data_IF_232321321318
#
_entry.id   IF_232321321318
#
_cell.length_a   1.000
_cell.length_b   1.000
_cell.length_c   1.000
_cell.angle_alpha   90.00
_cell.angle_beta   90.00
_cell.angle_gamma   90.00
#
_symmetry.space_group_name_H-M   'P 1'
#
loop_
_entity.id
_entity.type
_entity.pdbx_description
1 polymer ?
#
# COMPACT_ATOMS: atom_id res chain seq x y z
N UNK A 1 13.72 -3.11 -3.02
CA UNK A 1 11.88 -2.70 -3.26
C UNK A 1 11.30 -3.77 -3.10
N UNK A 2 9.81 -3.02 -3.27
CA UNK A 2 8.88 -4.01 -2.90
C UNK A 2 7.01 -3.27 -3.30
N UNK A 3 6.74 -4.26 -4.11
CA UNK A 3 5.74 -3.95 -4.68
C UNK A 3 4.33 -4.41 -3.78
N UNK A 4 3.06 -3.18 -3.64
CA UNK A 4 2.27 -3.87 -3.26
C UNK A 4 1.13 -3.24 -4.30
N UNK A 5 -0.45 -4.24 -3.83
CA UNK A 5 -1.58 -3.91 -4.82
C UNK A 5 -2.66 -3.53 -3.59
N UNK A 6 -3.42 -3.03 -3.87
CA UNK A 6 -4.46 -2.82 -3.37
C UNK A 6 -6.12 -2.54 -3.92
N UNK A 7 -6.92 -3.40 -3.56
CA UNK A 7 -8.25 -3.01 -4.28
C UNK A 7 -9.11 -2.62 -3.51
N UNK A 8 -10.64 -1.57 -3.55
CA UNK A 8 -11.81 -1.99 -2.30
C UNK A 8 -12.64 -1.81 -3.31
N UNK A 9 -13.94 -1.53 -2.81
CA UNK A 9 -15.20 -1.57 -3.34
C UNK A 9 -16.55 -1.13 -2.03
N UNK A 10 -16.89 -0.48 -2.45
CA UNK A 10 -18.08 0.64 -1.66
C UNK A 10 -19.19 0.48 -2.36
N UNK A 11 -20.30 0.15 -1.67
CA UNK A 11 -21.61 0.58 -2.52
C UNK A 11 -21.81 2.04 -1.92
N UNK A 12 -22.74 2.56 -3.30
CA UNK A 12 -23.67 3.80 -3.85
C UNK A 12 -24.73 3.68 -2.96
N UNK A 13 -25.15 4.84 -1.68
CA UNK A 13 -26.13 5.13 -1.15
C UNK A 13 -27.16 6.39 -0.86
N UNK A 14 -27.85 6.60 -0.94
CA UNK A 14 -28.47 7.75 -0.29
C UNK A 14 -28.04 8.27 0.73
N UNK A 15 -28.20 9.55 1.23
CA UNK A 15 -28.28 10.41 2.55
C UNK A 15 -26.50 10.39 3.06
N UNK A 16 -25.63 9.73 2.51
CA UNK A 16 -24.21 9.88 2.94
C UNK A 16 -23.44 11.00 2.03
N UNK A 17 -22.73 11.32 2.60
CA UNK A 17 -21.34 12.00 1.87
C UNK A 17 -20.56 11.37 0.87
N UNK A 18 -20.51 12.06 -0.66
CA UNK A 18 -19.86 11.46 -1.10
C UNK A 18 -17.89 11.77 -0.73
N UNK A 19 -17.26 11.05 0.07
CA UNK A 19 -15.51 11.37 0.11
C UNK A 19 -14.66 10.25 -0.51
N UNK A 20 -14.16 11.18 -1.28
CA UNK A 20 -12.74 10.21 -1.99
C UNK A 20 -11.76 10.89 -2.26
N UNK A 21 -10.55 10.34 -1.95
CA UNK A 21 -9.18 10.94 -1.81
C UNK A 21 -8.92 12.04 -0.38
N UNK A 22 -10.07 11.92 0.47
CA UNK A 22 -10.23 13.47 1.52
C UNK A 22 -10.81 14.04 1.10
N UNK A 23 -11.40 14.12 -0.30
CA UNK A 23 -12.39 15.21 -1.06
C UNK A 23 -14.00 14.95 -1.12
N UNK A 24 -14.42 16.34 -0.57
CA UNK A 24 -15.88 15.99 -0.19
C UNK A 24 -16.21 16.60 -1.52
N UNK A 25 -17.04 15.77 -2.15
CA UNK A 25 -17.80 15.91 -3.75
C UNK A 25 -19.06 16.33 -4.03
N UNK A 26 -19.67 16.99 -4.23
CA UNK A 26 -21.35 17.12 -4.37
C UNK A 26 -21.87 16.00 -5.21
N UNK A 27 -22.69 14.97 -4.67
CA UNK A 27 -23.08 14.35 -5.43
C UNK A 27 -24.43 13.53 -4.94
N UNK A 28 -25.64 13.07 -5.10
CA UNK A 28 -26.94 12.66 -4.46
C UNK A 28 -26.42 11.38 -3.81
N UNK A 29 -25.39 10.57 -3.87
CA UNK A 29 -25.47 9.35 -3.05
C UNK A 29 -23.73 9.14 -2.45
N UNK A 30 -23.69 8.66 -1.31
CA UNK A 30 -22.48 8.80 -1.05
C UNK A 30 -21.73 7.66 -0.61
N UNK A 31 -20.54 6.79 -0.67
CA UNK A 31 -20.00 5.48 -0.28
C UNK A 31 -20.55 4.95 1.13
N UNK A 32 -21.50 3.52 0.97
CA UNK A 32 -21.39 3.20 2.42
C UNK A 32 -20.49 2.25 3.22
N UNK A 33 -19.92 2.55 3.98
CA UNK A 33 -19.15 1.64 4.68
C UNK A 33 -19.16 1.89 6.32
N UNK A 34 -17.98 1.64 7.42
CA UNK A 34 -17.66 1.82 8.57
C UNK A 34 -16.89 3.20 8.66
N UNK A 35 -15.86 3.50 8.61
CA UNK A 35 -15.13 5.02 8.32
C UNK A 35 -16.32 6.10 7.48
N UNK A 36 -16.08 6.75 6.77
CA UNK A 36 -16.34 7.97 5.83
C UNK A 36 -16.65 7.41 4.42
N UNK A 37 -16.11 5.81 4.63
CA UNK A 37 -15.83 4.72 2.76
C UNK A 37 -15.16 5.55 2.19
N UNK A 38 -14.15 6.51 2.45
CA UNK A 38 -13.21 6.62 1.27
C UNK A 38 -12.54 4.91 0.36
N UNK A 39 -12.73 4.91 -0.37
CA UNK A 39 -12.56 3.43 -1.57
C UNK A 39 -11.28 3.59 -1.90
N UNK A 40 -10.65 5.03 -2.32
CA UNK A 40 -9.29 5.38 -3.05
C UNK A 40 -8.04 5.28 -1.82
N UNK A 41 -8.54 5.78 -0.42
CA UNK A 41 -7.26 5.85 0.45
C UNK A 41 -7.59 4.65 1.27
N UNK A 42 -8.79 3.76 1.01
CA UNK A 42 -8.71 2.18 1.71
C UNK A 42 -7.94 1.46 0.48
N UNK A 43 -8.02 1.49 -1.12
CA UNK A 43 -7.02 0.73 -1.88
C UNK A 43 -5.72 1.16 -1.68
N UNK A 44 -5.75 2.85 -1.47
CA UNK A 44 -4.17 2.76 -1.05
C UNK A 44 -3.21 2.55 0.24
N UNK A 45 -4.18 2.29 1.38
CA UNK A 45 -3.62 1.51 2.61
C UNK A 45 -3.26 0.14 2.23
N UNK A 46 -4.21 -0.58 1.57
CA UNK A 46 -4.18 -2.06 1.50
C UNK A 46 -3.01 -2.21 0.66
N UNK A 47 -2.44 -1.69 -0.82
CA UNK A 47 -0.93 -1.43 -1.45
C UNK A 47 0.21 -0.94 -0.35
N UNK A 48 -0.25 0.02 0.17
CA UNK A 48 1.06 0.20 1.12
C UNK A 48 1.38 -0.66 2.21
N UNK A 49 0.11 -1.33 2.99
CA UNK A 49 0.58 -2.86 3.83
C UNK A 49 0.89 -3.44 3.30
N UNK A 50 0.35 -4.35 1.99
CA UNK A 50 0.72 -5.28 1.27
C UNK A 50 1.77 -5.11 1.09
N UNK A 51 2.64 -4.20 0.37
CA UNK A 51 3.66 -4.19 -0.15
C UNK A 51 5.29 -4.07 1.11
N UNK A 52 4.59 -3.84 2.72
CA UNK A 52 5.60 -3.76 3.74
C UNK A 52 5.67 -5.39 4.42
N UNK A 53 4.36 -6.22 3.82
CA UNK A 53 3.88 -7.26 4.29
C UNK A 53 3.46 -7.41 5.48
N UNK A 54 2.54 -6.23 6.20
CA UNK A 54 1.79 -5.89 7.26
C UNK A 54 0.51 -6.41 7.37
N UNK A 55 0.53 -7.29 6.38
CA UNK A 55 -1.51 -7.70 5.84
C UNK A 55 -2.25 -6.18 5.60
N UNK A 56 -3.52 -6.24 5.94
CA UNK A 56 -4.62 -5.62 5.69
C UNK A 56 -5.21 -4.90 6.19
N UNK A 57 -5.88 -3.62 5.82
CA UNK A 57 -6.67 -2.05 7.21
C UNK A 57 -7.77 -3.29 8.18
N UNK A 58 -8.68 -4.21 7.44
CA UNK A 58 -8.85 -4.65 8.39
C UNK A 58 -8.15 -5.15 9.39
N UNK A 59 -7.00 -5.77 9.39
CA UNK A 59 -6.28 -6.32 10.62
C UNK A 59 -5.78 -5.02 11.76
N UNK A 60 -5.73 -3.64 10.85
CA UNK A 60 -5.18 -2.68 11.77
C UNK A 60 -6.19 -1.82 12.24
N UNK A 61 -7.42 -1.54 11.65
CA UNK A 61 -8.73 -1.28 11.70
C UNK A 61 -9.95 -1.60 11.90
N UNK A 62 -10.53 -2.32 12.68
CA UNK A 62 -11.06 -3.42 12.32
C UNK A 62 -12.53 -2.64 12.66
N UNK A 63 -13.48 -2.75 11.51
CA UNK A 63 -14.91 -2.37 11.39
C UNK A 63 -15.58 -2.61 12.75
N UNK A 64 -15.27 -3.79 13.44
CA UNK A 64 -15.90 -4.45 14.86
C UNK A 64 -15.74 -2.86 15.95
N UNK A 65 -14.73 -2.26 15.76
CA UNK A 65 -14.38 -1.12 16.76
C UNK A 65 -14.72 0.28 16.82
N UNK A 66 -15.59 0.56 18.02
CA UNK A 66 -16.58 1.83 17.94
C UNK A 66 -15.56 3.22 17.53
N UNK A 67 -14.10 2.72 17.86
CA UNK A 67 -13.30 4.14 17.95
C UNK A 67 -12.88 4.53 16.20
N UNK A 68 -13.08 3.82 15.42
CA UNK A 68 -13.05 3.77 13.79
C UNK A 68 -14.45 4.01 13.32
N UNK A 69 -15.77 4.13 13.96
CA UNK A 69 -16.99 4.67 12.99
C UNK A 69 -16.98 6.04 13.00
N UNK A 70 -17.49 5.96 11.65
CA UNK A 70 -16.82 7.52 11.44
C UNK A 70 -15.92 8.35 11.22
N UNK A 71 -14.40 7.72 10.98
CA UNK A 71 -13.39 8.37 10.86
C UNK A 71 -13.12 8.33 9.54
N UNK A 72 -12.12 9.59 9.41
CA UNK A 72 -11.88 9.76 8.06
C UNK A 72 -10.73 8.91 7.94
N UNK A 73 -10.59 8.30 6.85
CA UNK A 73 -9.53 7.53 6.11
C UNK A 73 -8.62 8.30 6.04
N UNK A 74 -8.76 9.68 5.86
CA UNK A 74 -7.07 10.20 5.87
C UNK A 74 -6.82 10.17 7.20
N UNK A 75 -6.78 9.71 8.18
CA UNK A 75 -5.97 10.10 9.42
C UNK A 75 -5.37 8.25 9.60
N UNK A 76 -6.18 7.71 9.22
CA UNK A 76 -6.47 5.83 8.71
C UNK A 76 -4.97 6.39 8.54
N UNK A 77 -4.84 6.71 7.43
CA UNK A 77 -3.88 7.06 5.65
C UNK A 77 -2.14 7.36 6.67
N UNK A 78 -2.64 8.44 7.74
CA UNK A 78 -1.41 9.26 8.24
C UNK A 78 -0.83 7.69 9.51
N UNK A 79 -1.79 7.45 10.00
CA UNK A 79 -1.40 5.95 10.82
C UNK A 79 -0.14 4.79 9.83
N UNK A 80 -1.16 4.48 8.78
CA UNK A 80 -0.41 3.75 8.11
C UNK A 80 1.14 4.34 7.48
N UNK A 81 1.56 5.61 7.16
CA UNK A 81 2.50 6.60 6.87
C UNK A 81 3.42 6.36 8.23
N UNK A 82 2.76 6.71 9.52
CA UNK A 82 4.02 6.32 10.30
C UNK A 82 4.68 4.69 10.82
N UNK A 83 3.43 4.10 10.85
CA UNK A 83 3.84 2.53 10.60
C UNK A 83 4.89 2.05 9.88
N UNK A 84 4.92 2.99 8.26
CA UNK A 84 5.85 2.12 7.52
C UNK A 84 6.68 2.64 7.43
N UNK A 85 7.22 4.25 8.59
CA UNK A 85 8.21 4.77 9.12
C UNK A 85 9.15 4.18 9.97
N UNK A 86 7.88 3.81 10.64
CA UNK A 86 8.58 2.73 11.69
C UNK A 86 9.42 1.20 11.51
N UNK A 87 8.89 0.48 10.51
CA UNK A 87 9.19 -0.52 9.71
C UNK A 87 10.57 -0.17 8.96
N UNK A 88 10.66 1.38 8.79
CA UNK A 88 11.97 1.62 7.62
C UNK A 88 11.75 1.58 6.30
N UNK A 89 10.87 1.65 6.00
CA UNK A 89 10.18 2.07 4.32
C UNK A 89 9.78 3.37 3.95
N UNK A 90 10.73 3.96 2.85
CA UNK A 90 10.21 4.72 2.25
C UNK A 90 9.41 4.81 1.01
N UNK A 91 8.20 5.33 1.03
CA UNK A 91 6.97 5.37 -0.47
C UNK A 91 7.75 6.25 -2.04
N UNK A 92 7.98 5.39 -2.45
CA UNK A 92 8.39 6.03 -3.76
C UNK A 92 7.61 6.36 -4.88
N UNK A 93 6.23 5.76 -4.75
CA UNK A 93 5.43 6.56 -5.84
C UNK A 93 4.15 5.02 -5.26
N UNK A 94 3.27 6.20 -5.20
CA UNK A 94 1.52 5.54 -5.44
C UNK A 94 0.84 6.16 -6.93
N UNK A 95 0.01 4.76 -7.48
CA UNK A 95 -0.28 5.15 -8.54
C UNK A 95 -2.11 4.26 -8.09
N UNK A 96 -3.18 5.09 -8.51
CA UNK A 96 -4.01 4.79 -7.93
C UNK A 96 -5.29 5.36 -9.12
N UNK A 97 -5.93 3.81 -9.71
CA UNK A 97 -7.24 4.30 -10.47
C UNK A 97 -9.07 3.58 -9.81
N UNK A 98 -9.46 4.72 -10.36
CA UNK A 98 -10.66 5.18 -9.43
C UNK A 98 -11.69 4.35 -10.49
N UNK A 99 -12.40 3.28 -10.20
CA UNK A 99 -13.45 3.08 -11.43
C UNK A 99 -15.06 3.39 -11.15
N UNK A 100 -15.81 4.76 -11.59
CA UNK A 100 -16.90 5.10 -11.32
C UNK A 100 -17.60 5.58 -12.33
N UNK A 101 -18.77 5.35 -12.58
CA UNK A 101 -19.61 5.80 -13.68
C UNK A 101 -19.93 7.52 -13.64
N UNK A 102 -20.51 7.69 -12.77
CA UNK A 102 -20.30 8.71 -11.90
C UNK A 102 -20.34 9.07 -10.43
N UNK A 103 -19.91 10.52 -9.93
CA UNK A 103 -19.67 12.02 -11.02
C UNK A 103 -18.26 12.15 -11.50
N UNK A 104 -18.36 12.71 -12.38
CA UNK A 104 -17.45 13.00 -12.96
C UNK A 104 -15.68 13.27 -12.21
N UNK A 105 -14.68 13.27 -12.25
CA UNK A 105 -13.39 12.80 -11.01
C UNK A 105 -12.92 14.03 -11.56
N UNK A 106 -12.44 14.25 -12.78
CA UNK A 106 -11.39 15.03 -13.11
C UNK A 106 -10.63 16.21 -12.65
N UNK A 107 -11.45 17.19 -12.13
CA UNK A 107 -10.82 18.48 -11.68
C UNK A 107 -11.24 18.16 -9.71
N UNK A 108 -11.29 17.14 -9.36
CA UNK A 108 -10.95 16.43 -8.00
C UNK A 108 -9.74 15.65 -7.88
N UNK A 109 -9.43 15.17 -8.69
CA UNK A 109 -7.91 14.34 -9.07
C UNK A 109 -7.16 15.22 -8.13
N UNK A 110 -6.41 16.26 -8.90
CA UNK A 110 -5.19 17.06 -8.11
C UNK A 110 -5.32 17.16 -6.75
N UNK A 111 -6.75 17.23 -6.17
CA UNK A 111 -6.64 17.63 -4.47
C UNK A 111 -6.79 16.34 -4.22
N UNK A 112 -7.30 15.27 -4.39
CA UNK A 112 -6.86 13.67 -3.55
C UNK A 112 -5.54 13.44 -3.94
N UNK A 113 -4.86 13.52 -4.78
CA UNK A 113 -3.23 13.68 -4.49
C UNK A 113 -2.67 14.13 -3.52
N UNK A 114 -2.95 15.58 -3.57
CA UNK A 114 -2.55 15.93 -2.68
C UNK A 114 -2.55 16.08 -1.23
N UNK A 115 -4.15 15.68 -0.58
CA UNK A 115 -4.48 15.35 0.25
C UNK A 115 -3.66 13.77 1.17
N UNK A 116 -3.65 13.00 -0.45
CA UNK A 116 -2.47 11.50 0.19
C UNK A 116 -1.32 12.01 0.45
N UNK A 117 -0.59 12.84 -0.48
CA UNK A 117 0.45 13.08 -0.53
C UNK A 117 0.53 13.14 0.86
N UNK A 118 0.30 14.33 1.38
CA UNK A 118 0.42 15.29 3.06
C UNK A 118 0.03 14.62 3.42
N UNK A 119 -1.06 13.71 3.79
CA UNK A 119 -1.40 12.13 4.90
C UNK A 119 0.17 11.43 5.24
N UNK A 120 0.95 11.25 4.06
CA UNK A 120 1.96 10.44 3.76
C UNK A 120 3.44 11.06 4.04
N UNK A 121 3.41 12.65 4.10
CA UNK A 121 4.87 12.83 4.46
C UNK A 121 5.20 13.22 2.62
N UNK A 122 5.21 12.68 1.77
CA UNK A 122 5.22 12.80 0.31
C UNK A 122 5.45 13.88 -0.45
N UNK A 123 5.89 13.66 -1.47
CA UNK A 123 5.34 14.59 -2.54
C UNK A 123 4.46 14.73 -2.94
N UNK A 124 3.69 15.41 -3.85
CA UNK A 124 2.75 14.97 -5.04
C UNK A 124 2.68 14.61 -5.97
N UNK A 125 3.85 14.69 -6.30
CA UNK A 125 4.54 14.00 -7.38
C UNK A 125 4.59 12.93 -7.29
N UNK A 126 4.31 12.47 -6.49
CA UNK A 126 5.38 10.84 -6.01
C UNK A 126 3.16 10.36 -6.10
N UNK A 127 2.07 11.11 -6.28
CA UNK A 127 0.86 10.60 -5.95
C UNK A 127 0.10 10.98 -7.37
N UNK A 128 -0.37 9.62 -8.09
CA UNK A 128 -0.79 9.43 -9.16
C UNK A 128 -2.26 9.15 -8.89
N UNK A 129 -3.45 9.62 -9.16
CA UNK A 129 -4.86 9.48 -9.18
C UNK A 129 -5.49 9.46 -10.67
N UNK A 130 -5.81 8.34 -11.01
CA UNK A 130 -6.68 8.18 -12.49
C UNK A 130 -7.88 7.84 -12.25
N UNK A 131 -9.03 8.50 -12.95
CA UNK A 131 -10.25 7.75 -13.69
C UNK A 131 -10.77 7.16 -14.52
N UNK A 132 -11.56 6.04 -14.43
CA UNK A 132 -12.08 5.72 -15.39
C UNK A 132 -13.54 5.05 -15.45
N UNK A 133 -14.17 4.73 -16.70
CA UNK A 133 -15.86 4.66 -16.33
C UNK A 133 -15.87 2.71 -16.95
N UNK A 134 -16.61 1.95 -16.89
CA UNK A 134 -16.72 0.49 -17.34
C UNK A 134 -17.77 0.75 -18.14
N UNK A 135 -17.79 2.01 -18.80
CA UNK A 135 -19.15 2.24 -20.17
C UNK A 135 -20.48 1.21 -20.32
N UNK A 136 -20.86 1.65 -18.44
CA UNK A 136 -22.24 0.98 -18.43
C UNK A 136 -22.30 -0.53 -17.94
N UNK A 137 -20.82 -1.37 -18.09
CA UNK A 137 -20.46 -2.39 -17.26
C UNK A 137 -20.55 -2.53 -16.16
N UNK A 138 -20.98 -4.17 -15.19
CA UNK A 138 -20.91 -4.30 -14.13
C UNK A 138 -21.53 -3.39 -13.13
N UNK A 139 -21.09 -3.58 -12.07
CA UNK A 139 -21.80 -2.76 -10.35
C UNK A 139 -21.15 -1.48 -10.43
N UNK A 140 -19.85 -1.35 -11.44
CA UNK A 140 -19.60 0.18 -10.96
C UNK A 140 -20.44 1.19 -12.30
N UNK A 141 -20.10 0.39 -13.30
CA UNK A 141 -21.09 1.07 -14.80
C UNK A 141 -22.68 0.95 -14.43
N UNK A 142 -22.77 0.12 -13.99
CA UNK A 142 -24.71 0.47 -13.15
C UNK A 142 -24.54 1.57 -12.33
N UNK A 143 -23.67 2.29 -11.40
CA UNK A 143 -23.89 3.31 -10.63
C UNK A 143 -24.35 2.40 -9.18
N UNK A 144 -24.10 1.07 -9.18
CA UNK A 144 -24.34 0.68 -7.90
C UNK A 144 -23.31 0.78 -6.83
N UNK A 145 -21.65 0.94 -7.18
CA UNK A 145 -20.98 0.88 -6.40
C UNK A 145 -19.68 1.95 -6.90
N UNK A 146 -18.72 2.14 -6.59
CA UNK A 146 -17.60 2.81 -7.22
C UNK A 146 -16.54 1.37 -6.62
N UNK A 147 -15.06 1.40 -6.75
CA UNK A 147 -13.93 0.54 -6.95
C UNK A 147 -12.62 0.69 -7.16
N UNK A 148 -11.99 1.10 -6.31
CA UNK A 148 -10.75 1.81 -6.58
C UNK A 148 -9.83 0.63 -6.48
N UNK A 149 -8.36 0.74 -7.06
CA UNK A 149 -6.92 0.41 -7.20
C UNK A 149 -5.95 0.85 -7.02
N UNK A 150 -4.82 0.46 -6.19
CA UNK A 150 -3.94 1.10 -6.32
C UNK A 150 -2.26 0.34 -6.20
N UNK A 151 -1.42 0.81 -6.66
CA UNK A 151 -0.01 0.58 -6.82
C UNK A 151 1.01 0.99 -5.95
N UNK A 152 1.86 0.38 -5.00
CA UNK A 152 2.49 1.40 -4.42
C UNK A 152 4.10 0.56 -4.93
N UNK A 153 5.18 1.38 -4.74
CA UNK A 153 6.20 1.14 -4.73
C UNK A 153 7.17 1.48 -3.14
N UNK A 154 7.79 0.45 -2.47
CA UNK A 154 8.46 1.11 -1.37
C UNK A 154 10.14 0.59 -1.48
N UNK A 155 10.45 1.88 -0.87
CA UNK A 155 12.69 1.00 -0.90
C UNK A 155 12.47 0.77 0.84
N UNK A 156 13.41 0.24 1.14
CA UNK A 156 13.89 0.20 2.53
C UNK A 156 15.15 1.02 2.70
N UNK A 157 14.72 1.63 4.18
CA UNK A 157 16.13 2.73 3.98
C UNK A 157 17.19 2.19 3.92
N UNK A 158 17.68 1.07 3.96
CA UNK A 158 19.49 0.38 3.81
C UNK A 158 19.71 0.67 2.72
N UNK A 159 18.75 -0.24 1.95
CA UNK A 159 18.52 -0.26 0.30
C UNK A 159 18.69 1.59 -0.40
N UNK A 160 18.33 2.26 0.50
CA UNK A 160 18.32 3.79 -0.37
C UNK A 160 19.68 4.29 0.04
N UNK A 161 20.31 3.81 1.10
CA UNK A 161 21.95 4.26 1.41
C UNK A 161 22.83 3.70 0.71
N UNK A 162 22.77 2.42 0.17
CA UNK A 162 23.61 1.78 -0.41
C UNK A 162 23.59 2.36 -1.70
N UNK A 163 22.34 2.25 -2.30
CA UNK A 163 22.33 2.99 -3.88
C UNK A 163 22.88 4.21 -3.88
N UNK A 164 23.34 5.54 -2.76
CA UNK A 164 23.67 6.26 -3.46
C UNK A 164 25.41 6.35 -3.05
N UNK A 165 25.55 5.78 -1.79
CA UNK A 165 27.39 5.38 -1.91
C UNK A 165 27.54 4.60 -3.35
N UNK A 166 27.05 3.72 -4.02
CA UNK A 166 27.92 3.55 -5.14
C UNK A 166 27.73 4.75 -6.36
N UNK A 167 27.14 5.95 -6.04
CA UNK A 167 26.79 7.30 -7.01
C UNK A 167 27.58 7.99 -6.53
N UNK A 168 28.35 7.96 -5.29
CA UNK A 168 28.79 8.92 -4.73
C UNK A 168 30.79 8.92 -4.88
N UNK A 169 30.82 9.96 -5.92
CA UNK A 169 32.54 9.94 -6.12
C UNK A 169 33.39 10.02 -5.28
N UNK A 170 34.39 9.46 -4.91
CA UNK A 170 35.38 9.53 -4.16
C UNK A 170 35.87 10.89 -3.41
N UNK A 171 34.94 11.61 -2.79
CA UNK A 171 34.88 12.78 -2.27
C UNK A 171 33.96 13.56 -0.62
N UNK A 172 32.98 12.77 -1.07
CA UNK A 172 31.76 12.86 -0.47
C UNK A 172 31.75 12.23 0.98
N UNK A 173 32.49 13.04 2.07
CA UNK A 173 32.60 12.72 3.25
C UNK A 173 31.63 13.23 4.11
N UNK A 174 30.52 12.88 4.46
CA UNK A 174 29.47 12.91 5.41
C UNK A 174 28.02 13.32 4.93
N UNK A 175 26.85 12.01 4.85
CA UNK A 175 25.38 12.38 4.67
C UNK A 175 24.89 11.71 5.51
N UNK A 176 25.51 11.02 6.70
CA UNK A 176 24.54 10.18 7.93
C UNK A 176 24.47 10.91 8.75
N UNK A 177 23.95 11.52 9.94
CA UNK A 177 24.17 11.82 10.88
C UNK A 177 23.48 10.90 11.92
N UNK A 178 24.33 10.08 12.31
CA UNK A 178 23.73 9.44 13.40
C UNK A 178 23.06 7.99 13.47
N UNK A 179 24.07 7.20 12.58
CA UNK A 179 24.52 5.59 12.93
C UNK A 179 25.17 5.05 12.34
N UNK A 180 26.56 4.62 13.05
CA UNK A 180 27.52 4.53 12.12
C UNK A 180 27.16 2.73 10.75
N UNK A 181 27.23 3.26 9.69
CA UNK A 181 27.47 1.88 8.91
C UNK A 181 28.14 0.90 8.64
N UNK A 182 27.59 -0.11 9.61
CA UNK A 182 28.58 -1.61 9.70
C UNK A 182 28.73 -1.82 7.89
N UNK A 183 29.78 -1.88 7.26
CA UNK A 183 29.90 -2.24 6.34
C UNK A 183 29.70 -4.08 6.52
N UNK A 184 29.47 -4.49 5.29
CA UNK A 184 28.56 -6.01 5.75
C UNK A 184 30.40 -7.13 5.50
N UNK A 185 31.28 -6.04 5.05
CA UNK A 185 33.16 -6.86 4.80
C UNK A 185 33.49 -7.48 5.86
N UNK A 186 32.75 -7.68 7.37
CA UNK A 186 33.02 -8.51 8.46
C UNK A 186 32.25 -9.88 8.62
N UNK A 187 31.37 -10.14 7.77
CA UNK A 187 30.56 -11.19 8.13
C UNK A 187 30.43 -12.27 6.78
N UNK A 188 31.50 -12.30 6.15
CA UNK A 188 31.48 -13.56 5.56
C UNK A 188 32.90 -14.22 5.74
N UNK A 189 33.70 -14.14 6.68
CA UNK A 189 34.80 -14.99 7.08
C UNK A 189 34.85 -15.80 8.13
N UNK A 190 33.44 -15.81 8.60
CA UNK A 190 33.09 -16.94 9.80
C UNK A 190 31.97 -18.09 9.25
N UNK A 191 32.02 -18.31 8.45
CA UNK A 191 30.89 -19.45 8.14
C UNK A 191 31.71 -20.67 7.12
N UNK A 192 32.92 -21.15 7.24
CA UNK A 192 33.25 -21.78 6.51
C UNK A 192 33.74 -23.13 6.92
N UNK A 193 34.09 -23.21 8.81
CA UNK A 193 34.36 -24.78 9.14
C UNK A 193 33.27 -25.49 10.08
N UNK A 194 32.97 -26.29 9.19
CA UNK A 194 32.21 -27.39 9.68
C UNK A 194 31.19 -27.91 9.71
N UNK A 195 31.08 -28.50 8.37
CA UNK A 195 30.05 -29.42 8.18
C UNK A 195 30.77 -30.65 7.05
N UNK A 196 31.41 -31.46 7.76
CA UNK A 196 31.30 -32.79 7.12
C UNK A 196 30.99 -33.90 8.16
N UNK A 197 30.72 -34.80 7.55
CA UNK A 197 30.33 -36.43 8.34
C UNK A 197 28.39 -36.04 8.34
N UNK A 198 27.93 -36.98 7.82
CA UNK A 198 26.85 -37.76 7.94
C UNK A 198 25.43 -38.15 7.43
N UNK A 199 24.61 -38.88 6.86
CA UNK A 199 23.61 -39.25 6.37
C UNK A 199 22.84 -39.32 5.12
N UNK A 200 22.94 -40.69 4.66
CA UNK A 200 21.96 -41.28 3.49
C UNK A 200 21.04 -41.52 4.68
N UNK A 201 19.70 -40.60 4.16
CA UNK A 201 18.21 -41.38 4.13
C UNK A 201 17.41 -41.03 3.00
N UNK A 202 17.04 -42.21 2.47
CA UNK A 202 16.42 -42.52 0.89
C UNK A 202 15.56 -41.98 1.47
N UNK A 203 14.62 -41.25 -0.20
CA UNK A 203 13.49 -40.93 -0.76
C UNK A 203 12.14 -42.37 -0.04
N UNK A 204 10.64 -41.62 -0.09
CA UNK A 204 9.87 -42.35 0.16
C UNK A 204 9.27 -42.24 -1.23
N UNK A 205 8.95 -43.53 -2.24
CA UNK A 205 7.76 -44.03 -3.21
C UNK A 205 6.96 -43.14 -3.39
N UNK A 206 6.42 -42.68 -4.40
CA UNK A 206 5.93 -41.83 -4.52
C UNK A 206 4.95 -43.10 -5.62
N UNK A 207 4.15 -44.11 -4.90
CA UNK A 207 2.99 -45.18 -5.37
C UNK A 207 2.50 -45.37 -4.84
N UNK A 208 0.80 -44.54 -4.20
CA UNK A 208 -0.42 -44.74 -3.72
C UNK A 208 -1.37 -43.92 -3.19
N UNK A 209 -2.13 -43.39 -4.11
CA UNK A 209 -3.24 -42.52 -3.57
C UNK A 209 -4.29 -42.44 -4.96
N UNK A 210 -4.15 -43.98 -5.98
CA UNK A 210 -5.49 -43.54 -6.93
C UNK A 210 -6.43 -45.01 -6.17
N UNK A 211 -7.48 -44.12 -5.96
CA UNK A 211 -8.68 -44.99 -5.47
C UNK A 211 -9.55 -44.85 -3.98
N UNK A 212 -10.60 -43.76 -4.62
CA UNK A 212 -11.71 -44.24 -4.16
C UNK A 212 -12.53 -43.12 -4.29
N UNK A 213 -13.94 -43.19 -4.34
CA UNK A 213 -15.19 -42.71 -5.36
C UNK A 213 -15.40 -40.79 -4.95
#
# INVERSE_FOLDING_TARGET
>A
MRIGQGYDVHRLVEGRDFILGGVKIPYEKGLLGHSDADVLVHAVMDALLGAAALGDIGQHFPDTDPAYAGISSIELLRHVGRLLSEHSYIIENIDATVIAQRPKLLSYRPKMAENIAEALGISPGQVSVKATTEEGLGFTGTGEGISAQAITLLTEVENYCYDKEMMASPGCGGCCPGRGCVSKRGLREKGRESRKSTGKAEAPDLQTLARHD
#
